data_IF_088700143897
#
_entry.id   IF_088700143897
#
_cell.length_a   1.000
_cell.length_b   1.000
_cell.length_c   1.000
_cell.angle_alpha   90.00
_cell.angle_beta   90.00
_cell.angle_gamma   90.00
#
_symmetry.space_group_name_H-M   'P 1'
#
loop_
_entity.id
_entity.type
_entity.pdbx_description
1 polymer ?
#
# COMPACT_ATOMS: atom_id res chain seq x y z
N UNK A 1 -20.20 36.23 41.69
CA UNK A 1 -21.16 34.89 40.82
C UNK A 1 -21.47 35.51 39.60
N UNK A 2 -20.78 35.19 38.43
CA UNK A 2 -21.59 35.96 37.35
C UNK A 2 -20.29 35.90 35.67
N UNK A 3 -19.59 35.03 35.67
CA UNK A 3 -19.08 35.02 34.45
C UNK A 3 -18.78 33.94 33.81
N UNK A 4 -18.38 32.64 34.50
CA UNK A 4 -17.81 31.76 34.71
C UNK A 4 -19.17 30.27 34.10
N UNK A 5 -19.81 30.83 33.89
CA UNK A 5 -21.10 29.39 33.72
C UNK A 5 -21.42 29.73 32.31
N UNK A 6 -21.24 30.29 31.35
CA UNK A 6 -21.81 31.27 30.19
C UNK A 6 -20.97 30.28 28.79
N UNK A 7 -20.10 29.71 28.95
CA UNK A 7 -19.45 28.85 27.87
C UNK A 7 -19.62 27.42 27.67
N UNK A 8 -19.50 27.05 27.07
CA UNK A 8 -20.07 25.56 26.44
C UNK A 8 -18.56 24.84 26.10
N UNK A 9 -18.41 23.34 26.92
CA UNK A 9 -17.47 22.49 26.01
C UNK A 9 -17.51 21.46 24.94
N UNK A 10 -16.87 21.18 24.17
CA UNK A 10 -17.51 20.43 22.70
C UNK A 10 -15.95 19.58 23.45
N UNK A 11 -16.67 18.42 23.97
CA UNK A 11 -16.67 16.85 23.79
C UNK A 11 -15.80 16.52 22.60
N UNK A 12 -15.10 15.37 22.65
CA UNK A 12 -14.57 14.47 21.56
C UNK A 12 -14.98 14.19 20.54
N UNK A 13 -16.53 13.64 20.97
CA UNK A 13 -17.37 12.80 19.87
C UNK A 13 -18.74 14.12 19.38
N UNK A 14 -18.23 15.49 19.93
CA UNK A 14 -18.99 16.27 19.55
C UNK A 14 -20.45 16.93 20.53
N UNK A 15 -20.42 16.16 21.31
CA UNK A 15 -21.29 16.49 22.01
C UNK A 15 -21.03 17.64 22.99
N UNK A 16 -21.75 18.59 23.55
CA UNK A 16 -21.65 19.63 24.29
C UNK A 16 -22.38 19.52 25.52
N UNK A 17 -21.19 19.80 26.54
CA UNK A 17 -21.80 20.44 27.96
C UNK A 17 -21.17 21.15 28.48
N UNK A 18 -21.74 21.56 29.58
CA UNK A 18 -21.81 22.92 30.69
C UNK A 18 -20.54 22.61 31.10
N UNK A 19 -19.74 23.59 31.18
CA UNK A 19 -18.57 23.56 31.71
C UNK A 19 -18.60 23.70 33.64
N UNK A 20 -17.46 22.73 34.03
CA UNK A 20 -17.93 22.85 35.49
C UNK A 20 -16.41 22.75 35.93
N UNK A 21 -15.57 23.61 36.73
CA UNK A 21 -14.21 24.21 37.10
C UNK A 21 -13.87 22.34 37.90
N UNK A 22 -14.73 21.89 39.00
CA UNK A 22 -14.27 20.81 39.69
C UNK A 22 -14.06 19.57 38.78
N UNK A 23 -14.23 19.53 37.75
CA UNK A 23 -13.71 18.33 36.52
C UNK A 23 -12.28 18.85 36.16
N UNK A 24 -11.38 20.35 36.10
CA UNK A 24 -10.31 20.33 36.02
C UNK A 24 -9.46 20.14 37.52
N UNK A 25 -10.34 20.86 38.67
CA UNK A 25 -9.46 20.94 39.89
C UNK A 25 -9.40 19.23 40.56
N UNK A 26 -10.42 18.39 40.12
CA UNK A 26 -10.15 17.25 40.25
C UNK A 26 -9.26 16.54 39.41
N UNK A 27 -9.15 16.33 38.20
CA UNK A 27 -7.66 15.90 37.43
C UNK A 27 -6.85 16.68 37.81
N UNK A 28 -6.30 17.77 38.54
CA UNK A 28 -5.22 18.10 39.04
C UNK A 28 -5.16 17.55 40.34
N UNK A 29 -5.86 17.15 41.13
CA UNK A 29 -5.52 16.65 42.09
C UNK A 29 -4.69 15.44 41.88
N UNK A 30 -5.31 14.86 40.96
CA UNK A 30 -5.20 13.35 40.42
C UNK A 30 -3.89 12.85 40.04
N UNK A 31 -3.33 13.88 39.31
CA UNK A 31 -1.52 14.65 39.06
C UNK A 31 -0.97 14.30 40.08
N UNK A 32 -1.07 15.53 41.14
CA UNK A 32 -0.37 15.33 42.64
C UNK A 32 -0.26 14.14 43.36
N UNK A 33 -1.66 13.70 43.76
CA UNK A 33 -1.83 11.55 44.54
C UNK A 33 -0.64 10.95 43.28
N UNK A 34 -0.47 10.87 42.03
CA UNK A 34 0.32 10.14 41.46
C UNK A 34 1.47 10.57 41.87
N UNK A 35 2.23 11.54 42.35
CA UNK A 35 3.04 11.92 42.42
C UNK A 35 3.33 12.27 43.79
N UNK A 36 2.77 11.51 45.05
CA UNK A 36 3.10 11.84 46.10
C UNK A 36 3.27 13.26 46.84
N UNK A 37 2.71 14.27 45.62
CA UNK A 37 3.47 15.70 46.23
C UNK A 37 1.96 16.20 47.32
N UNK A 38 2.58 16.58 48.33
CA UNK A 38 1.60 17.61 49.40
C UNK A 38 0.86 18.56 48.63
N UNK A 39 0.09 19.16 48.55
CA UNK A 39 -0.79 20.12 48.15
C UNK A 39 -2.22 20.52 49.49
N UNK A 40 -2.39 21.73 49.24
CA UNK A 40 -3.61 21.50 50.02
C UNK A 40 -4.44 22.55 49.07
N UNK A 41 -6.01 22.17 49.22
CA UNK A 41 -7.25 22.61 48.74
C UNK A 41 -7.21 23.91 47.65
N UNK A 42 -6.87 24.75 49.00
CA UNK A 42 -6.54 26.76 48.13
C UNK A 42 -6.14 26.49 46.99
N UNK A 43 -4.33 25.75 47.08
CA UNK A 43 -3.90 25.93 46.17
C UNK A 43 -4.24 24.70 44.58
N UNK A 44 -4.66 24.30 45.11
CA UNK A 44 -6.07 22.88 43.79
C UNK A 44 -6.94 24.35 43.43
N UNK A 45 -7.33 24.76 43.56
CA UNK A 45 -8.54 25.84 43.68
C UNK A 45 -8.02 27.08 42.89
N UNK A 46 -6.64 27.47 43.27
CA UNK A 46 -5.66 28.91 42.95
C UNK A 46 -5.61 28.00 41.20
N UNK A 47 -4.87 26.74 41.22
CA UNK A 47 -4.70 26.32 40.26
C UNK A 47 -5.57 26.53 38.91
N UNK A 48 -6.79 25.55 39.70
CA UNK A 48 -7.90 25.35 38.41
C UNK A 48 -8.65 26.76 37.68
N UNK A 49 -8.21 28.06 38.57
CA UNK A 49 -8.65 29.12 38.00
C UNK A 49 -7.86 29.83 37.47
N UNK A 50 -6.20 29.52 37.29
CA UNK A 50 -5.58 29.53 36.57
C UNK A 50 -5.25 29.31 35.39
N UNK A 51 -6.34 27.97 35.51
CA UNK A 51 -6.44 27.45 34.14
C UNK A 51 -7.43 27.94 33.55
N UNK A 52 -8.31 27.93 33.89
CA UNK A 52 -9.69 28.80 33.35
C UNK A 52 -9.14 30.05 32.97
N UNK A 53 -8.39 30.70 33.56
CA UNK A 53 -7.57 32.14 32.91
C UNK A 53 -7.04 31.78 31.60
N UNK A 54 -6.13 31.22 31.68
CA UNK A 54 -5.31 30.84 30.76
C UNK A 54 -6.17 30.51 29.21
N UNK A 55 -7.38 29.66 29.45
CA UNK A 55 -8.24 28.90 28.49
C UNK A 55 -8.99 30.06 27.79
N UNK A 56 -9.45 31.19 28.79
CA UNK A 56 -10.35 31.97 28.60
C UNK A 56 -9.90 32.76 26.96
N UNK A 57 -8.94 33.12 26.63
CA UNK A 57 -8.73 33.49 25.77
C UNK A 57 -8.73 32.48 24.14
N UNK A 58 -8.71 31.09 24.18
CA UNK A 58 -9.24 30.00 23.05
C UNK A 58 -10.66 29.83 22.49
N UNK A 59 -11.80 30.79 23.84
CA UNK A 59 -13.18 29.95 23.67
C UNK A 59 -13.41 31.08 22.77
N UNK A 60 -14.13 30.09 21.54
CA UNK A 60 -14.52 30.88 20.41
C UNK A 60 -16.03 30.34 20.20
N UNK A 61 -17.31 31.46 19.77
CA UNK A 61 -18.41 31.66 19.71
C UNK A 61 -19.22 30.67 21.53
N UNK A 62 -18.50 31.21 22.40
CA UNK A 62 -18.81 30.16 23.54
C UNK A 62 -18.63 28.95 23.65
N UNK A 63 -18.18 28.48 23.26
CA UNK A 63 -17.22 27.30 22.46
C UNK A 63 -16.20 26.81 23.45
N UNK A 64 -15.19 25.82 23.59
CA UNK A 64 -14.34 25.74 23.82
C UNK A 64 -14.38 23.83 23.73
N UNK A 65 -13.29 23.75 23.56
CA UNK A 65 -12.74 21.79 23.50
C UNK A 65 -12.46 21.47 24.59
N UNK A 66 -12.42 20.38 24.78
CA UNK A 66 -11.77 19.74 26.12
C UNK A 66 -10.33 19.57 25.73
N UNK A 67 -9.41 19.12 24.76
CA UNK A 67 -8.08 19.77 23.95
C UNK A 67 -7.37 20.78 24.88
N UNK A 68 -8.10 21.75 24.46
CA UNK A 68 -7.25 23.16 24.80
C UNK A 68 -7.62 23.52 25.97
N UNK A 69 -8.64 22.87 27.05
CA UNK A 69 -8.94 22.58 28.37
C UNK A 69 -7.77 21.79 29.10
N UNK A 70 -7.26 20.43 28.59
CA UNK A 70 -6.39 19.92 28.71
C UNK A 70 -5.37 20.71 28.50
N UNK A 71 -4.87 20.88 27.53
CA UNK A 71 -3.63 22.08 27.11
C UNK A 71 -3.24 22.98 27.87
N UNK A 72 -3.91 23.68 28.55
CA UNK A 72 -4.28 24.92 29.68
C UNK A 72 -3.55 24.00 31.07
N UNK A 73 -3.89 23.20 31.10
CA UNK A 73 -3.45 22.64 32.47
C UNK A 73 -2.31 22.31 32.90
N UNK A 74 -2.12 21.61 31.51
CA UNK A 74 -0.40 21.06 31.40
C UNK A 74 0.42 22.68 31.46
N UNK A 75 0.05 23.69 30.73
CA UNK A 75 0.55 24.82 30.52
C UNK A 75 1.16 25.51 31.96
N UNK A 76 0.06 25.37 33.08
CA UNK A 76 -0.09 26.40 33.94
C UNK A 76 0.67 25.42 35.05
N UNK A 77 0.11 23.92 34.85
CA UNK A 77 1.19 22.89 35.84
C UNK A 77 3.31 23.24 36.08
N UNK A 78 2.94 23.33 34.55
CA UNK A 78 4.54 23.23 34.15
C UNK A 78 4.94 24.78 34.31
N UNK A 79 4.02 25.81 34.52
CA UNK A 79 4.48 27.81 34.43
C UNK A 79 4.42 28.17 35.86
N UNK A 80 3.48 26.94 36.82
CA UNK A 80 3.65 27.04 38.23
C UNK A 80 4.76 26.33 38.78
N UNK A 81 5.47 25.52 38.33
CA UNK A 81 6.64 24.93 38.69
C UNK A 81 6.50 23.23 39.02
N UNK A 82 5.45 22.60 38.85
CA UNK A 82 4.93 21.49 38.80
C UNK A 82 5.22 20.99 37.81
N UNK A 83 6.75 20.76 37.67
CA UNK A 83 6.71 19.94 35.66
C UNK A 83 6.32 18.85 35.72
N UNK A 84 6.97 18.26 36.98
CA UNK A 84 6.58 16.19 37.24
C UNK A 84 5.57 15.88 37.48
N UNK A 85 4.56 17.11 37.97
CA UNK A 85 2.96 16.67 38.05
C UNK A 85 2.40 16.65 36.65
N UNK A 86 2.35 18.08 35.81
CA UNK A 86 2.21 18.04 34.43
C UNK A 86 2.58 16.44 33.82
N UNK A 87 4.05 15.93 33.93
CA UNK A 87 4.49 14.81 33.12
C UNK A 87 3.52 13.63 33.94
N UNK A 88 3.33 13.53 34.87
CA UNK A 88 2.10 12.55 35.20
C UNK A 88 0.76 12.69 34.57
N UNK A 89 0.19 14.28 34.57
CA UNK A 89 -1.01 14.29 33.92
C UNK A 89 -1.13 14.06 32.45
N UNK A 90 -0.40 14.16 31.87
CA UNK A 90 0.07 14.16 30.45
C UNK A 90 0.27 12.67 29.70
N UNK A 91 1.00 12.00 31.00
CA UNK A 91 1.33 10.12 30.97
C UNK A 91 -0.56 9.70 31.25
N UNK A 92 -1.36 9.98 31.90
CA UNK A 92 -2.60 10.04 32.61
C UNK A 92 -3.53 10.12 31.59
N UNK A 93 -3.52 11.26 31.03
CA UNK A 93 -4.13 11.68 29.51
C UNK A 93 -3.99 10.27 28.51
N UNK A 94 -2.70 10.64 27.97
CA UNK A 94 -2.30 9.73 27.22
C UNK A 94 -3.04 8.05 27.36
N UNK A 95 -2.60 7.76 28.70
CA UNK A 95 -3.36 6.38 29.16
C UNK A 95 -4.54 6.19 29.17
N UNK A 96 -5.39 7.40 28.82
CA UNK A 96 -6.63 7.25 29.00
C UNK A 96 -7.36 7.54 27.84
N UNK A 97 -6.65 7.75 26.73
CA UNK A 97 -6.79 8.06 25.22
C UNK A 97 -6.34 6.53 24.98
N UNK A 98 -5.33 5.96 25.67
CA UNK A 98 -5.23 4.88 25.02
C UNK A 98 -6.52 3.24 25.25
N UNK A 99 -6.81 3.75 26.53
CA UNK A 99 -8.06 2.88 27.11
C UNK A 99 -9.36 2.89 26.15
N UNK A 100 -9.78 4.71 25.96
CA UNK A 100 -10.75 4.96 25.24
C UNK A 100 -10.88 4.18 23.73
N UNK A 101 -9.91 4.39 23.30
CA UNK A 101 -9.36 3.14 21.72
C UNK A 101 -9.25 2.01 21.98
N UNK A 102 -8.73 1.99 22.91
CA UNK A 102 -9.15 0.23 23.32
C UNK A 102 -10.65 -0.37 23.22
N UNK A 103 -11.45 0.38 23.42
CA UNK A 103 -13.07 0.28 24.12
C UNK A 103 -13.99 0.46 22.52
N UNK A 104 -13.64 1.71 22.29
CA UNK A 104 -13.79 2.13 20.81
C UNK A 104 -13.45 0.55 20.23
N UNK A 105 -12.17 -0.03 19.69
CA UNK A 105 -12.00 -0.92 19.02
C UNK A 105 -12.93 -2.17 19.11
N UNK A 106 -12.80 -2.47 20.27
CA UNK A 106 -13.93 -3.58 20.94
C UNK A 106 -15.15 -3.35 20.64
N UNK A 107 -15.87 -2.09 20.29
CA UNK A 107 -17.05 -1.98 20.10
C UNK A 107 -17.06 -2.18 19.08
N UNK A 108 -16.26 -1.49 17.86
CA UNK A 108 -16.15 -1.59 16.66
C UNK A 108 -16.36 -3.27 16.05
N UNK A 109 -15.55 -4.00 16.64
CA UNK A 109 -14.66 -5.41 15.81
C UNK A 109 -16.72 -5.92 16.05
N UNK A 110 -17.08 -5.69 16.94
CA UNK A 110 -18.71 -6.63 17.18
C UNK A 110 -19.53 -6.19 15.54
N UNK A 111 -19.12 -4.69 15.68
CA UNK A 111 -20.12 -3.85 14.68
C UNK A 111 -19.59 -4.08 13.08
N UNK A 112 -18.22 -4.17 13.08
CA UNK A 112 -17.57 -4.91 12.00
C UNK A 112 -17.86 -5.88 11.45
N UNK A 113 -18.15 -7.15 12.41
CA UNK A 113 -18.76 -8.75 11.97
C UNK A 113 -19.55 -8.60 11.67
N UNK A 114 -20.71 -7.76 12.48
CA UNK A 114 -22.16 -8.20 12.41
C UNK A 114 -22.44 -7.20 10.68
N UNK A 115 -21.41 -6.63 10.72
CA UNK A 115 -22.02 -5.78 9.34
C UNK A 115 -21.78 -6.77 7.84
N UNK A 116 -20.32 -7.07 8.07
CA UNK A 116 -19.92 -8.21 6.88
C UNK A 116 -20.72 -9.26 7.27
N UNK A 117 -21.30 -10.11 8.21
CA UNK A 117 -22.14 -11.19 8.36
C UNK A 117 -23.39 -10.63 7.76
N UNK A 118 -24.52 -9.56 7.35
CA UNK A 118 -25.18 -8.90 7.62
C UNK A 118 -25.46 -8.91 5.84
N UNK A 119 -24.04 -9.00 5.05
CA UNK A 119 -23.95 -7.75 3.79
C UNK A 119 -23.95 -6.82 4.23
N UNK A 120 -24.25 -5.46 4.74
CA UNK A 120 -24.67 -4.08 5.09
C UNK A 120 -23.31 -3.62 4.55
N UNK A 121 -22.45 -3.93 4.18
CA UNK A 121 -21.32 -3.15 4.04
C UNK A 121 -21.36 -3.31 2.76
N UNK A 122 -21.19 -2.18 2.20
CA UNK A 122 -21.14 -2.03 0.26
C UNK A 122 -19.99 -2.59 0.13
N UNK A 123 -18.98 -2.42 0.40
CA UNK A 123 -17.75 -2.79 0.42
C UNK A 123 -16.99 -4.30 -0.04
N UNK A 124 -17.73 -4.56 0.77
CA UNK A 124 -18.01 -6.03 0.59
C UNK A 124 -18.42 -6.71 -0.59
N UNK A 125 -19.43 -5.90 -1.51
CA UNK A 125 -19.49 -5.96 -2.85
C UNK A 125 -19.07 -5.43 -4.36
N UNK A 126 -18.55 -4.50 -4.16
CA UNK A 126 -18.04 -3.95 -4.62
C UNK A 126 -16.16 -4.04 -4.78
N UNK A 127 -15.55 -5.02 -4.43
CA UNK A 127 -14.28 -5.25 -4.32
C UNK A 127 -14.65 -6.61 -4.79
N UNK A 128 -14.59 -6.71 -6.08
CA UNK A 128 -15.01 -8.13 -6.79
C UNK A 128 -13.64 -8.89 -7.00
N UNK A 129 -12.30 -8.39 -6.15
CA UNK A 129 -11.20 -9.48 -5.94
C UNK A 129 -11.60 -9.92 -4.59
N UNK A 130 -12.02 -9.77 -3.84
CA UNK A 130 -12.46 -10.64 -2.57
C UNK A 130 -14.00 -11.00 -2.25
N UNK A 131 -13.86 -12.31 -2.29
CA UNK A 131 -15.50 -13.42 -2.36
C UNK A 131 -16.10 -13.20 -1.13
N UNK A 132 -17.22 -12.60 -1.10
CA UNK A 132 -17.80 -13.11 0.50
C UNK A 132 -17.48 -14.38 0.92
N UNK A 133 -16.87 -14.70 1.83
CA UNK A 133 -16.33 -15.93 2.50
C UNK A 133 -15.93 -15.73 4.19
N UNK A 134 -15.57 -17.32 4.64
CA UNK A 134 -14.64 -17.05 5.89
C UNK A 134 -13.66 -16.55 6.02
N UNK A 135 -13.11 -16.85 4.82
CA UNK A 135 -11.56 -15.90 4.58
C UNK A 135 -11.66 -13.97 4.25
N UNK A 136 -12.74 -13.64 3.56
CA UNK A 136 -13.03 -12.68 3.71
C UNK A 136 -13.86 -11.77 4.50
N UNK A 137 -13.87 -12.61 6.01
CA UNK A 137 -14.38 -11.95 7.36
C UNK A 137 -13.10 -12.24 8.17
N UNK A 138 -12.31 -13.17 7.89
CA UNK A 138 -11.24 -13.09 8.40
C UNK A 138 -9.84 -11.69 8.46
N UNK A 139 -10.01 -11.39 6.41
CA UNK A 139 -8.94 -10.36 6.11
C UNK A 139 -9.94 -8.87 6.72
N UNK A 140 -11.01 -8.64 6.21
CA UNK A 140 -11.97 -7.86 7.24
C UNK A 140 -11.48 -7.11 8.36
N UNK A 141 -11.77 -8.23 9.29
CA UNK A 141 -11.53 -7.90 10.69
C UNK A 141 -10.00 -7.91 10.92
N UNK A 142 -9.15 -8.63 10.32
CA UNK A 142 -7.77 -8.30 11.08
C UNK A 142 -7.30 -6.65 9.92
N UNK A 143 -7.88 -6.34 8.96
CA UNK A 143 -7.59 -5.29 8.32
C UNK A 143 -8.15 -4.40 8.97
N UNK A 144 -8.87 -4.30 10.05
CA UNK A 144 -9.76 -2.87 10.55
C UNK A 144 -8.89 -2.74 11.76
N UNK A 145 -8.32 -3.74 12.37
CA UNK A 145 -7.39 -3.95 13.57
C UNK A 145 -6.30 -3.40 12.94
N UNK A 146 -5.84 -3.48 12.04
CA UNK A 146 -4.39 -3.04 11.40
C UNK A 146 -4.78 -1.63 11.36
N UNK A 147 -5.62 -0.99 10.41
CA UNK A 147 -6.23 0.19 10.03
C UNK A 147 -6.06 1.15 11.29
N UNK A 148 -6.63 0.74 12.09
CA UNK A 148 -6.62 1.38 13.55
C UNK A 148 -4.92 1.46 14.22
N UNK A 149 -4.81 0.14 13.99
CA UNK A 149 -3.32 -0.16 14.70
C UNK A 149 -2.23 1.32 13.68
N UNK A 150 -2.70 1.82 13.03
CA UNK A 150 -1.94 2.78 11.49
C UNK A 150 -2.25 4.54 12.41
N UNK A 151 -3.39 4.36 12.66
CA UNK A 151 -3.99 5.71 12.91
C UNK A 151 -4.16 6.06 14.23
N UNK A 152 -3.81 4.87 14.88
CA UNK A 152 -3.57 5.20 16.58
C UNK A 152 -2.47 5.66 17.82
N UNK A 153 -1.44 4.30 17.10
CA UNK A 153 -0.21 4.22 17.59
C UNK A 153 1.04 4.34 16.53
N UNK A 154 0.69 4.99 15.21
CA UNK A 154 1.91 4.62 14.43
C UNK A 154 1.79 6.60 13.76
N UNK A 155 0.93 6.67 13.30
CA UNK A 155 0.85 8.00 12.68
C UNK A 155 0.23 8.93 13.90
N UNK A 156 0.66 10.31 14.08
CA UNK A 156 0.32 11.39 14.96
C UNK A 156 -1.45 11.64 14.17
N UNK A 157 -1.69 12.72 15.25
CA UNK A 157 -3.23 12.75 14.98
C UNK A 157 -3.61 13.79 13.82
N UNK A 158 -2.48 14.35 13.31
CA UNK A 158 -2.81 15.51 12.65
C UNK A 158 -2.80 14.57 11.20
N UNK A 159 -2.09 13.68 10.89
CA UNK A 159 -2.33 12.71 9.79
C UNK A 159 -3.58 11.82 10.19
N UNK A 160 -3.82 11.37 11.04
CA UNK A 160 -5.25 10.09 11.61
C UNK A 160 -6.34 11.05 11.17
N UNK A 161 -6.54 12.25 11.76
CA UNK A 161 -7.68 13.05 11.55
C UNK A 161 -7.75 13.34 10.20
N UNK A 162 -6.56 13.86 9.52
CA UNK A 162 -6.58 14.30 7.90
C UNK A 162 -7.29 12.97 7.33
N UNK A 163 -6.94 11.34 7.67
CA UNK A 163 -7.65 10.22 7.11
C UNK A 163 -9.26 10.44 7.30
N UNK A 164 -9.09 10.52 8.54
CA UNK A 164 -10.81 10.05 9.44
C UNK A 164 -11.82 11.11 8.67
N UNK A 165 -11.09 12.62 8.87
CA UNK A 165 -12.48 13.28 8.18
C UNK A 165 -12.15 13.31 6.63
N UNK A 166 -11.47 12.74 6.15
CA UNK A 166 -11.77 12.31 4.40
C UNK A 166 -11.23 13.42 3.79
N UNK A 167 -10.16 14.31 4.23
CA UNK A 167 -9.06 15.29 3.44
C UNK A 167 -8.37 14.30 2.78
N UNK A 168 -7.05 13.52 2.91
CA UNK A 168 -7.05 12.71 2.43
C UNK A 168 -7.52 11.23 2.42
N UNK A 169 -6.58 10.32 1.86
CA UNK A 169 -6.97 9.08 1.64
C UNK A 169 -5.42 8.53 1.42
N UNK A 170 -5.36 7.77 2.70
CA UNK A 170 -4.21 6.61 3.14
C UNK A 170 -4.58 5.33 2.47
N UNK A 171 -3.78 4.80 1.40
CA UNK A 171 -4.39 3.36 0.90
C UNK A 171 -3.84 2.33 1.77
N UNK A 172 -4.40 1.43 1.49
CA UNK A 172 -3.99 0.01 2.23
C UNK A 172 -3.01 -0.17 3.59
N UNK A 173 -3.75 0.54 4.08
CA UNK A 173 -3.77 0.57 5.77
C UNK A 173 -4.17 -0.79 6.71
N UNK A 174 -5.12 -1.89 5.86
CA UNK A 174 -5.68 -2.80 6.47
C UNK A 174 -3.97 -4.29 6.58
N UNK A 175 -3.20 -3.42 6.09
CA UNK A 175 -2.07 -4.48 6.10
C UNK A 175 -0.56 -2.99 6.83
N UNK A 176 0.24 -4.38 7.51
CA UNK A 176 1.72 -3.54 8.01
C UNK A 176 2.33 -3.99 6.54
N UNK A 177 2.05 -3.23 5.64
CA UNK A 177 3.29 -3.67 4.62
C UNK A 177 3.35 -2.19 3.10
N UNK A 178 4.32 -2.96 2.36
CA UNK A 178 4.54 -1.59 1.55
C UNK A 178 3.46 -1.77 0.29
N UNK A 179 3.13 -0.82 -0.48
CA UNK A 179 2.16 -1.07 -1.58
C UNK A 179 2.27 -1.90 -2.71
N UNK A 180 2.90 -1.69 -3.95
CA UNK A 180 3.31 -2.27 -4.97
C UNK A 180 4.77 -2.98 -5.15
N UNK A 181 5.39 -4.02 -5.49
CA UNK A 181 6.49 -4.40 -5.84
C UNK A 181 6.22 -4.84 -7.28
N UNK A 182 7.51 -4.49 -7.73
CA UNK A 182 8.08 -5.52 -9.11
C UNK A 182 8.89 -6.07 -8.50
N UNK A 183 9.40 -7.63 -9.57
CA UNK A 183 9.72 -8.34 -9.13
C UNK A 183 10.98 -8.63 -10.76
N UNK A 184 12.18 -9.16 -10.20
CA UNK A 184 12.83 -9.60 -11.03
C UNK A 184 12.43 -11.03 -11.42
N UNK A 185 12.05 -11.43 -12.56
CA UNK A 185 12.12 -12.77 -13.25
C UNK A 185 13.15 -13.50 -13.82
N UNK A 186 14.23 -12.60 -14.40
CA UNK A 186 15.84 -13.10 -14.44
C UNK A 186 16.08 -13.69 -12.65
N UNK A 187 15.91 -13.37 -12.04
CA UNK A 187 16.32 -13.75 -10.65
C UNK A 187 15.70 -14.58 -10.27
N UNK A 188 13.85 -14.88 -10.69
CA UNK A 188 13.05 -15.84 -10.38
C UNK A 188 13.91 -17.32 -11.03
N UNK A 189 14.54 -16.63 -12.60
CA UNK A 189 14.92 -18.33 -13.68
C UNK A 189 16.33 -18.57 -13.40
N UNK A 190 16.88 -18.00 -12.70
CA UNK A 190 18.38 -17.96 -12.08
C UNK A 190 18.13 -18.56 -10.85
N UNK A 191 17.60 -18.57 -9.66
CA UNK A 191 17.79 -18.88 -8.35
C UNK A 191 16.54 -20.04 -7.99
N UNK A 192 15.78 -19.57 -9.05
CA UNK A 192 14.01 -21.01 -8.48
C UNK A 192 13.22 -20.16 -7.54
N UNK A 193 12.85 -20.66 -7.29
CA UNK A 193 11.44 -20.18 -5.98
C UNK A 193 12.14 -20.48 -4.56
N UNK A 194 12.76 -19.84 -4.20
CA UNK A 194 13.49 -19.84 -2.72
C UNK A 194 12.70 -18.76 -1.87
N UNK A 195 12.87 -18.42 -0.29
CA UNK A 195 12.12 -17.86 0.57
C UNK A 195 12.42 -17.71 1.57
N UNK A 196 11.76 -18.71 2.39
CA UNK A 196 11.55 -19.10 4.10
C UNK A 196 12.65 -19.79 4.05
N UNK A 197 13.72 -19.50 5.22
CA UNK A 197 15.21 -20.74 5.77
C UNK A 197 13.80 -21.59 6.39
N UNK A 198 14.49 -23.13 5.63
CA UNK A 198 14.08 -24.04 6.63
C UNK A 198 12.42 -24.79 6.31
N UNK A 199 12.25 -23.77 5.05
CA UNK A 199 11.21 -24.36 4.44
C UNK A 199 11.26 -24.75 3.07
N UNK A 200 10.17 -24.97 2.35
CA UNK A 200 10.74 -25.98 0.66
C UNK A 200 11.03 -25.00 -0.32
N UNK A 201 12.02 -24.97 -1.18
CA UNK A 201 12.51 -24.59 -2.05
C UNK A 201 12.73 -24.90 -3.66
N UNK A 202 12.23 -24.24 -4.37
CA UNK A 202 12.41 -25.03 -5.69
C UNK A 202 13.78 -24.52 -7.07
N UNK A 203 14.35 -25.62 -7.47
CA UNK A 203 15.21 -24.94 -8.31
C UNK A 203 14.73 -24.96 -9.05
N UNK A 204 16.02 -23.70 -9.94
CA UNK A 204 16.06 -23.01 -11.59
C UNK A 204 15.07 -24.22 -12.29
N UNK A 205 13.64 -23.00 -12.97
CA UNK A 205 12.97 -23.73 -13.80
C UNK A 205 13.70 -24.25 -15.13
N UNK A 206 13.14 -25.61 -15.58
CA UNK A 206 13.96 -25.81 -17.02
C UNK A 206 13.42 -25.79 -18.03
N UNK A 207 11.64 -26.00 -17.38
CA UNK A 207 10.53 -26.23 -18.54
C UNK A 207 9.49 -24.85 -18.85
N UNK A 208 9.07 -24.39 -19.72
CA UNK A 208 8.07 -23.19 -19.74
C UNK A 208 7.10 -23.59 -18.24
N UNK A 209 6.75 -24.38 -18.28
CA UNK A 209 5.50 -25.18 -17.50
C UNK A 209 5.65 -25.10 -16.24
N UNK A 210 7.01 -25.43 -15.51
CA UNK A 210 7.41 -24.97 -14.40
C UNK A 210 7.80 -24.10 -14.22
N UNK A 211 8.22 -23.03 -14.80
CA UNK A 211 8.22 -21.74 -14.87
C UNK A 211 6.95 -20.88 -14.69
N UNK A 212 5.77 -20.93 -15.40
CA UNK A 212 4.75 -20.67 -15.06
C UNK A 212 3.97 -20.75 -13.78
N UNK A 213 4.15 -22.33 -13.15
CA UNK A 213 3.88 -22.72 -12.17
C UNK A 213 4.71 -21.78 -10.84
N UNK A 214 5.93 -22.26 -10.84
CA UNK A 214 6.63 -21.11 -10.18
C UNK A 214 6.31 -19.21 -10.04
N UNK A 215 6.18 -19.18 -10.98
CA UNK A 215 5.41 -17.61 -10.95
C UNK A 215 4.22 -17.29 -10.32
N UNK A 216 3.13 -18.27 -10.90
CA UNK A 216 2.02 -18.32 -10.11
C UNK A 216 1.76 -18.11 -8.49
N UNK A 217 2.95 -19.28 -7.76
CA UNK A 217 3.24 -19.61 -6.91
C UNK A 217 4.06 -18.13 -6.34
N UNK A 218 4.86 -17.61 -6.45
CA UNK A 218 5.66 -16.60 -5.90
C UNK A 218 4.60 -15.63 -6.23
N UNK A 219 4.03 -14.62 -6.98
CA UNK A 219 2.73 -13.88 -7.21
C UNK A 219 2.01 -14.43 -5.92
N UNK A 220 1.10 -15.53 -5.39
CA UNK A 220 0.60 -15.96 -4.72
C UNK A 220 1.01 -15.77 -3.16
N UNK A 221 2.36 -16.05 -3.24
CA UNK A 221 3.05 -15.91 -1.50
C UNK A 221 2.85 -14.30 -1.52
N UNK A 222 3.92 -13.53 -2.40
CA UNK A 222 3.94 -12.21 -2.79
C UNK A 222 2.99 -11.15 -2.34
N UNK A 223 1.53 -11.67 -2.48
CA UNK A 223 0.61 -10.87 -2.11
C UNK A 223 -0.05 -10.86 -0.45
N UNK A 224 1.13 -11.61 0.32
CA UNK A 224 0.48 -11.73 1.49
C UNK A 224 1.58 -10.98 2.59
N UNK A 225 2.71 -10.58 1.57
CA UNK A 225 3.16 -9.62 2.00
C UNK A 225 3.46 -7.74 1.09
N UNK A 226 2.64 -7.81 0.23
CA UNK A 226 2.60 -6.35 0.03
C UNK A 226 0.99 -6.67 -0.13
N UNK A 227 0.14 -5.25 -0.24
CA UNK A 227 -0.90 -5.04 -0.39
C UNK A 227 -0.94 -4.70 -1.81
N UNK A 228 -0.69 -4.29 -3.14
CA UNK A 228 -0.75 -3.89 -4.01
C UNK A 228 -0.56 -4.78 -4.82
N UNK A 229 -0.22 -4.14 -6.22
CA UNK A 229 0.42 -5.47 -7.50
C UNK A 229 1.10 -5.84 -7.35
N UNK A 230 1.44 -6.82 -7.40
CA UNK A 230 2.82 -7.67 -7.63
C UNK A 230 3.28 -7.72 -9.31
N UNK A 231 4.10 -7.45 -9.67
CA UNK A 231 4.64 -7.38 -11.12
C UNK A 231 5.95 -8.23 -11.93
N UNK A 232 5.85 -8.97 -12.69
CA UNK A 232 7.28 -9.38 -13.44
C UNK A 232 7.33 -8.33 -14.83
N UNK A 233 8.42 -8.14 -15.22
CA UNK A 233 8.84 -7.01 -16.48
C UNK A 233 9.42 -8.12 -17.19
N UNK A 234 9.56 -7.71 -18.81
CA UNK A 234 10.11 -8.50 -20.01
C UNK A 234 9.32 -9.53 -20.13
N UNK A 235 7.94 -10.08 -20.01
CA UNK A 235 7.56 -11.30 -19.88
C UNK A 235 7.58 -12.28 -20.95
N UNK A 236 7.41 -11.77 -21.74
CA UNK A 236 7.77 -12.29 -23.50
C UNK A 236 9.09 -12.67 -23.61
N UNK A 237 9.79 -11.81 -23.30
CA UNK A 237 10.98 -11.87 -23.74
C UNK A 237 12.03 -13.22 -22.53
N UNK A 238 11.72 -12.90 -21.19
CA UNK A 238 12.23 -14.06 -20.45
C UNK A 238 11.83 -15.22 -20.67
N UNK A 239 10.17 -15.30 -20.94
CA UNK A 239 9.82 -16.56 -21.26
C UNK A 239 10.39 -17.64 -22.81
N UNK A 240 10.43 -16.96 -23.32
CA UNK A 240 10.64 -16.96 -25.33
C UNK A 240 12.15 -18.19 -25.47
N UNK A 241 13.16 -17.90 -24.28
CA UNK A 241 14.04 -19.18 -23.80
C UNK A 241 13.62 -20.38 -23.61
N UNK A 242 12.78 -20.75 -23.10
CA UNK A 242 12.01 -21.86 -22.86
C UNK A 242 11.41 -22.70 -23.51
N UNK A 243 10.96 -21.66 -24.70
CA UNK A 243 10.16 -22.20 -26.12
C UNK A 243 10.76 -23.07 -26.62
N UNK A 244 12.07 -22.16 -26.74
CA UNK A 244 13.24 -22.15 -27.95
C UNK A 244 13.55 -23.99 -27.09
N UNK A 245 14.37 -23.84 -26.32
CA UNK A 245 15.19 -24.73 -25.54
C UNK A 245 14.11 -26.30 -25.80
N UNK A 246 13.02 -26.47 -25.37
CA UNK A 246 12.35 -27.49 -25.39
C UNK A 246 11.89 -27.49 -27.08
N UNK A 247 11.88 -26.89 -27.36
CA UNK A 247 11.12 -26.99 -29.40
C UNK A 247 9.73 -27.10 -29.11
N UNK A 248 9.16 -26.30 -28.34
CA UNK A 248 7.81 -26.21 -28.09
C UNK A 248 6.57 -26.18 -29.43
N UNK A 249 5.66 -26.51 -29.49
CA UNK A 249 4.44 -26.23 -30.32
C UNK A 249 3.92 -25.58 -29.73
N UNK A 250 2.83 -24.47 -30.96
CA UNK A 250 2.57 -23.75 -30.45
C UNK A 250 1.28 -24.15 -30.13
N UNK A 251 0.35 -25.40 -29.55
CA UNK A 251 -0.45 -25.88 -28.77
C UNK A 251 0.02 -26.27 -27.48
N UNK A 252 1.29 -26.17 -27.48
CA UNK A 252 1.93 -26.57 -26.39
C UNK A 252 2.24 -25.30 -25.14
N UNK A 253 2.68 -24.21 -25.92
CA UNK A 253 3.01 -23.06 -25.47
C UNK A 253 1.80 -22.29 -24.30
N UNK A 254 0.65 -22.29 -25.78
CA UNK A 254 -1.24 -22.10 -25.52
C UNK A 254 -1.29 -22.52 -23.85
N UNK A 255 -1.02 -23.98 -24.06
CA UNK A 255 -1.42 -24.54 -22.71
C UNK A 255 -0.74 -23.96 -21.60
N UNK A 256 0.69 -23.72 -21.52
CA UNK A 256 1.39 -23.19 -20.35
C UNK A 256 0.99 -21.79 -19.96
N UNK A 257 0.41 -20.89 -21.28
CA UNK A 257 0.12 -19.41 -20.91
C UNK A 257 -1.45 -19.85 -20.29
N UNK A 258 -2.21 -20.56 -20.69
CA UNK A 258 -3.43 -20.76 -20.01
C UNK A 258 -3.16 -21.06 -18.69
N UNK A 259 -2.59 -22.12 -18.14
CA UNK A 259 -2.13 -22.58 -17.14
C UNK A 259 -2.07 -21.30 -15.88
N UNK A 260 -0.40 -20.72 -16.46
CA UNK A 260 -0.33 -19.16 -15.75
C UNK A 260 -1.56 -18.33 -15.93
N UNK A 261 -2.43 -18.03 -16.62
CA UNK A 261 -3.39 -17.22 -16.58
C UNK A 261 -4.68 -17.33 -15.29
N UNK A 262 -4.92 -19.00 -15.73
CA UNK A 262 -6.02 -19.60 -14.67
C UNK A 262 -5.44 -19.14 -13.29
N UNK A 263 -4.23 -19.96 -13.46
CA UNK A 263 -3.35 -19.79 -12.01
C UNK A 263 -3.70 -18.50 -11.13
N UNK A 264 -3.47 -17.14 -12.10
CA UNK A 264 -3.20 -16.08 -11.47
C UNK A 264 -4.59 -15.54 -11.16
N UNK A 265 -5.79 -15.83 -11.93
CA UNK A 265 -7.37 -15.71 -11.18
C UNK A 265 -8.09 -17.15 -10.62
N UNK A 266 -7.40 -17.53 -10.48
CA UNK A 266 -7.71 -18.76 -9.14
C UNK A 266 -7.46 -17.61 -7.39
N UNK A 267 -8.59 -17.68 -6.58
CA UNK A 267 -8.06 -17.35 -5.17
C UNK A 267 -6.98 -17.91 -4.96
N UNK A 268 -6.20 -17.71 -4.33
CA UNK A 268 -5.19 -18.45 -3.22
C UNK A 268 -5.66 -19.36 -1.59
N UNK A 269 -5.56 -19.53 -1.06
CA UNK A 269 -6.17 -20.50 -0.04
C UNK A 269 -6.99 -20.16 0.63
N UNK A 270 -7.06 -19.16 1.27
CA UNK A 270 -8.04 -18.40 2.10
C UNK A 270 -9.58 -18.02 1.14
N UNK A 271 -9.28 -18.39 -0.25
CA UNK A 271 -10.64 -18.51 -1.06
C UNK A 271 -10.72 -16.92 -1.10
N UNK A 272 -10.00 -16.24 -0.70
CA UNK A 272 -10.86 -14.78 -0.65
C UNK A 272 -10.26 -13.86 -1.97
N UNK A 273 -8.99 -13.97 -2.31
CA UNK A 273 -8.37 -13.11 -3.60
C UNK A 273 -7.51 -13.61 -4.54
N UNK A 274 -7.82 -13.09 -5.61
CA UNK A 274 -6.40 -14.10 -6.57
C UNK A 274 -5.06 -13.31 -6.42
N UNK A 275 -4.04 -13.28 -6.53
CA UNK A 275 -2.74 -12.47 -6.99
C UNK A 275 -3.19 -11.39 -7.50
N UNK A 276 -2.65 -9.88 -7.15
CA UNK A 276 -3.30 -8.88 -8.07
C UNK A 276 -1.64 -8.44 -8.86
N UNK A 277 -2.30 -9.07 -10.06
CA UNK A 277 -0.71 -9.13 -10.99
C UNK A 277 -0.90 -8.22 -11.84
N UNK A 278 0.56 -7.97 -12.45
CA UNK A 278 0.86 -6.95 -13.23
C UNK A 278 1.74 -7.81 -14.52
N UNK A 279 1.98 -7.47 -15.84
CA UNK A 279 3.11 -7.93 -16.76
C UNK A 279 3.25 -7.14 -17.39
N UNK A 280 4.33 -6.53 -18.01
CA UNK A 280 5.10 -5.88 -18.56
C UNK A 280 5.68 -7.22 -20.18
N UNK A 281 5.27 -6.74 -21.24
CA UNK A 281 5.55 -7.17 -22.47
C UNK A 281 6.14 -6.20 -23.15
N UNK A 282 7.54 -6.96 -23.68
CA UNK A 282 8.68 -6.04 -24.48
C UNK A 282 7.86 -5.76 -26.01
N UNK A 283 7.59 -7.42 -26.45
CA UNK A 283 6.75 -7.13 -28.20
C UNK A 283 8.34 -7.26 -29.02
N UNK A 284 9.03 -6.34 -28.79
CA UNK A 284 10.49 -6.28 -29.43
C UNK A 284 11.64 -6.60 -28.31
N UNK A 285 12.14 -7.64 -28.54
CA UNK A 285 13.59 -7.74 -27.32
C UNK A 285 14.08 -6.73 -27.45
N UNK A 286 14.30 -5.93 -26.55
CA UNK A 286 14.79 -4.93 -25.92
C UNK A 286 16.75 -5.14 -25.84
N UNK A 287 16.78 -3.56 -26.73
CA UNK A 287 18.77 -3.46 -26.95
C UNK A 287 19.44 -4.41 -25.77
N UNK A 288 19.05 -3.87 -24.55
CA UNK A 288 20.12 -4.44 -23.37
C UNK A 288 19.95 -5.82 -23.03
N UNK A 289 19.10 -6.39 -23.57
CA UNK A 289 18.73 -8.12 -23.57
C UNK A 289 19.39 -8.93 -24.54
N UNK A 290 19.03 -7.78 -25.63
CA UNK A 290 19.01 -9.18 -27.47
C UNK A 290 20.48 -9.52 -27.64
N UNK A 291 21.94 -8.69 -26.64
CA UNK A 291 23.18 -9.58 -27.25
C UNK A 291 23.08 -10.48 -25.73
N UNK A 292 22.73 -10.63 -24.93
CA UNK A 292 22.62 -11.12 -23.74
C UNK A 292 22.53 -13.10 -24.14
N UNK A 293 23.36 -13.68 -23.33
CA UNK A 293 22.84 -15.65 -23.87
C UNK A 293 21.76 -15.74 -23.15
N UNK A 294 20.57 -15.98 -23.69
CA UNK A 294 19.68 -16.61 -22.90
C UNK A 294 19.52 -17.17 -21.65
N UNK A 295 18.57 -17.67 -20.35
CA UNK A 295 18.76 -18.49 -19.59
C UNK A 295 17.69 -19.46 -19.47
N UNK A 296 17.95 -20.78 -19.27
CA UNK A 296 16.99 -21.49 -19.35
C UNK A 296 17.79 -22.65 -17.42
N UNK A 297 17.00 -22.87 -16.94
CA UNK A 297 17.27 -23.80 -15.70
C UNK A 297 18.77 -23.18 -14.67
N UNK A 298 18.81 -21.92 -14.39
CA UNK A 298 19.73 -21.46 -14.30
C UNK A 298 20.99 -20.82 -14.81
N UNK A 299 20.99 -21.63 -16.22
CA UNK A 299 22.47 -21.60 -16.65
C UNK A 299 22.02 -20.88 -18.11
N UNK A 300 23.43 -20.22 -19.13
CA UNK A 300 22.86 -19.68 -20.08
C UNK A 300 23.49 -20.63 -21.18
N UNK A 301 22.55 -20.47 -22.06
CA UNK A 301 22.17 -21.06 -23.18
C UNK A 301 23.74 -20.56 -24.26
N UNK A 302 23.67 -21.16 -25.31
CA UNK A 302 24.78 -21.01 -26.76
C UNK A 302 23.77 -19.99 -27.82
N UNK A 303 22.50 -19.77 -27.04
CA UNK A 303 21.62 -18.88 -28.26
C UNK A 303 21.29 -17.36 -27.07
N UNK A 304 21.56 -16.33 -28.08
CA UNK A 304 20.96 -15.13 -27.56
C UNK A 304 19.43 -14.85 -27.15
N UNK A 305 18.73 -13.84 -26.47
CA UNK A 305 17.40 -13.06 -26.51
C UNK A 305 16.94 -12.83 -27.76
N UNK A 306 17.84 -12.03 -28.45
CA UNK A 306 17.03 -11.41 -30.05
C UNK A 306 16.73 -12.89 -31.28
N UNK A 307 17.19 -14.24 -30.36
CA UNK A 307 17.29 -15.36 -31.33
C UNK A 307 15.81 -15.92 -31.23
N UNK A 308 15.28 -15.54 -30.37
CA UNK A 308 13.72 -15.98 -29.48
C UNK A 308 12.91 -15.34 -30.25
N UNK A 309 12.91 -14.36 -31.06
CA UNK A 309 11.83 -13.87 -31.64
C UNK A 309 10.52 -14.39 -31.93
N UNK A 310 10.72 -15.50 -32.79
CA UNK A 310 9.72 -16.66 -33.43
C UNK A 310 8.88 -17.13 -31.74
N UNK A 311 9.38 -17.47 -30.89
CA UNK A 311 9.28 -18.08 -29.56
C UNK A 311 8.43 -16.89 -28.82
N UNK A 312 9.09 -15.66 -28.96
CA UNK A 312 8.15 -14.39 -28.39
C UNK A 312 6.87 -14.32 -28.71
N UNK A 313 6.67 -14.15 -29.81
CA UNK A 313 5.98 -14.01 -30.56
C UNK A 313 4.61 -15.40 -30.75
N UNK A 314 4.64 -16.49 -30.15
CA UNK A 314 4.16 -17.85 -29.67
C UNK A 314 3.85 -17.03 -28.52
N UNK A 315 4.31 -16.52 -27.62
CA UNK A 315 4.18 -16.57 -26.18
C UNK A 315 2.81 -15.26 -26.74
N UNK A 316 3.19 -14.30 -27.06
CA UNK A 316 2.25 -12.87 -26.71
C UNK A 316 0.67 -13.74 -27.82
N UNK A 317 1.05 -14.53 -28.81
CA UNK A 317 -0.26 -14.56 -29.86
C UNK A 317 -1.23 -16.10 -28.12
N UNK A 318 -0.63 -16.66 -27.99
CA UNK A 318 -0.88 -17.58 -27.02
C UNK A 318 -1.97 -16.65 -25.57
N UNK A 319 -0.92 -15.88 -24.89
CA UNK A 319 -1.37 -14.44 -24.20
C UNK A 319 -2.75 -14.05 -24.14
N UNK A 320 -2.39 -13.19 -25.81
CA UNK A 320 -3.82 -12.76 -26.16
C UNK A 320 -5.15 -13.10 -26.28
N UNK A 321 -4.96 -14.15 -27.05
CA UNK A 321 -5.96 -15.24 -27.89
C UNK A 321 -6.70 -15.97 -26.18
N UNK A 322 -6.04 -16.04 -25.21
CA UNK A 322 -6.52 -16.73 -24.21
C UNK A 322 -7.26 -15.45 -23.21
N UNK A 323 -6.80 -14.62 -23.68
CA UNK A 323 -7.25 -12.70 -22.65
C UNK A 323 -8.82 -12.92 -23.75
N UNK A 324 -8.84 -12.90 -24.83
CA UNK A 324 -9.71 -12.90 -25.70
C UNK A 324 -11.02 -13.78 -25.43
N UNK A 325 -10.64 -14.76 -25.12
CA UNK A 325 -11.70 -16.35 -25.34
C UNK A 325 -12.22 -16.18 -23.97
N UNK A 326 -11.25 -15.71 -22.63
CA UNK A 326 -11.82 -15.55 -21.78
C UNK A 326 -12.12 -16.71 -20.56
N UNK A 327 -13.11 -17.07 -19.95
CA UNK A 327 -12.95 -18.43 -18.73
C UNK A 327 -13.87 -19.73 -19.48
N UNK A 328 -13.82 -20.66 -19.37
CA UNK A 328 -15.01 -21.21 -19.49
C UNK A 328 -16.58 -21.04 -19.62
N UNK A 329 -16.59 -19.85 -18.89
CA UNK A 329 -17.98 -19.13 -19.68
C UNK A 329 -17.97 -17.84 -20.41
N UNK A 330 -16.49 -17.93 -20.88
CA UNK A 330 -16.37 -16.41 -21.55
C UNK A 330 -16.80 -15.02 -21.05
N UNK A 331 -16.20 -15.31 -19.47
CA UNK A 331 -15.93 -14.05 -18.84
C UNK A 331 -14.54 -13.61 -19.13
N UNK A 332 -14.33 -12.66 -18.99
CA UNK A 332 -13.14 -11.74 -18.91
C UNK A 332 -11.84 -12.15 -17.91
N UNK A 333 -11.13 -12.26 -17.84
CA UNK A 333 -9.42 -12.03 -17.02
C UNK A 333 -9.29 -11.19 -15.98
N UNK A 334 -9.36 -11.13 -14.96
CA UNK A 334 -8.66 -9.70 -14.24
C UNK A 334 -7.33 -9.84 -14.40
N UNK A 335 -6.54 -10.72 -14.16
CA UNK A 335 -5.39 -10.55 -14.03
C UNK A 335 -4.71 -12.03 -15.36
N UNK A 336 -3.26 -11.33 -15.53
CA UNK A 336 -2.85 -10.26 -14.99
C UNK A 336 -2.86 -8.98 -15.77
N UNK A 337 -2.72 -8.20 -15.16
CA UNK A 337 -2.65 -6.49 -16.24
C UNK A 337 -1.68 -6.40 -17.55
N UNK A 338 -2.00 -6.47 -18.44
CA UNK A 338 -1.05 -6.48 -19.03
C UNK A 338 -0.77 -4.83 -19.61
N UNK A 339 0.82 -4.82 -19.79
CA UNK A 339 1.48 -3.50 -20.24
C UNK A 339 2.11 -3.73 -21.62
N UNK A 340 1.85 -3.48 -22.26
CA UNK A 340 3.05 -3.16 -23.61
C UNK A 340 4.17 -2.42 -24.02
N UNK A 341 5.15 -2.68 -24.06
CA UNK A 341 6.18 -1.06 -24.73
C UNK A 341 6.11 -1.29 -26.58
N UNK A 342 5.70 0.40 -26.54
CA UNK A 342 5.84 0.62 -27.78
C UNK A 342 7.00 1.84 -27.78
N UNK A 343 8.07 1.06 -28.75
CA UNK A 343 9.37 1.74 -28.83
C UNK A 343 9.25 1.87 -30.44
N UNK A 344 10.56 2.21 -31.00
CA UNK A 344 10.69 2.89 -32.17
C UNK A 344 10.69 1.31 -33.20
N UNK A 345 11.01 0.37 -32.67
CA UNK A 345 11.32 -0.94 -33.19
C UNK A 345 9.84 -1.65 -33.04
N UNK A 346 8.65 -1.03 -32.96
CA UNK A 346 7.38 -1.72 -32.81
C UNK A 346 7.19 -1.87 -34.31
N UNK A 347 6.46 -3.17 -34.49
CA UNK A 347 5.93 -3.59 -35.92
C UNK A 347 4.44 -3.00 -36.07
N UNK A 348 4.47 -2.40 -37.04
CA UNK A 348 2.95 -1.70 -37.01
C UNK A 348 2.28 -1.91 -38.61
N UNK A 349 3.31 -3.39 -38.87
CA UNK A 349 2.51 -4.57 -40.39
C UNK A 349 1.11 -4.71 -40.10
N UNK A 350 0.47 -5.24 -40.45
CA UNK A 350 -0.85 -5.98 -40.74
C UNK A 350 -0.53 -7.61 -40.23
N UNK A 351 0.15 -7.80 -39.33
CA UNK A 351 0.55 -9.08 -38.25
C UNK A 351 -0.79 -9.79 -37.83
N UNK A 352 -1.20 -11.01 -37.48
CA UNK A 352 -2.10 -11.89 -37.09
C UNK A 352 -1.49 -11.40 -35.47
N UNK A 353 -0.29 -11.74 -34.97
CA UNK A 353 -0.33 -10.84 -33.58
C UNK A 353 -1.00 -9.24 -33.30
N UNK A 354 -0.35 -8.36 -34.25
CA UNK A 354 -1.18 -6.75 -34.45
C UNK A 354 -2.44 -7.38 -34.48
N UNK A 355 -3.23 -7.98 -34.98
CA UNK A 355 -4.76 -7.89 -34.85
C UNK A 355 -5.44 -8.12 -33.84
N UNK A 356 -4.94 -9.35 -32.90
CA UNK A 356 -5.28 -10.04 -32.29
C UNK A 356 -5.31 -8.66 -30.99
N UNK A 357 -4.14 -8.28 -30.78
CA UNK A 357 -3.59 -7.53 -29.81
C UNK A 357 -4.46 -6.19 -30.06
N UNK A 358 -4.97 -5.51 -30.66
CA UNK A 358 -5.89 -4.68 -31.42
C UNK A 358 -7.61 -5.14 -31.20
N UNK A 359 -7.59 -6.21 -31.40
CA UNK A 359 -9.19 -7.11 -31.14
C UNK A 359 -9.26 -6.70 -29.30
N UNK A 360 -8.07 -7.25 -28.89
CA UNK A 360 -8.38 -7.34 -27.29
C UNK A 360 -8.64 -5.89 -27.08
N UNK A 361 -7.50 -5.27 -27.11
CA UNK A 361 -7.87 -3.99 -27.15
C UNK A 361 -9.37 -2.98 -27.49
N UNK A 362 -9.65 -3.55 -28.36
CA UNK A 362 -11.07 -2.56 -28.57
C UNK A 362 -12.05 -3.42 -27.83
N UNK A 363 -12.04 -4.61 -27.52
CA UNK A 363 -12.58 -5.73 -26.68
C UNK A 363 -13.18 -5.56 -25.53
N UNK A 364 -12.18 -5.19 -24.55
CA UNK A 364 -11.49 -5.02 -23.08
C UNK A 364 -10.98 -3.67 -23.10
N UNK A 365 -11.26 -2.91 -23.50
CA UNK A 365 -10.00 -1.94 -23.21
C UNK A 365 -8.73 -2.14 -22.39
N UNK A 366 -7.84 -3.44 -22.64
CA UNK A 366 -6.78 -3.64 -22.36
C UNK A 366 -5.90 -4.25 -23.62
N UNK A 367 -4.58 -3.79 -23.86
CA UNK A 367 -3.71 -3.87 -22.50
C UNK A 367 -3.68 -2.47 -22.59
N UNK A 368 -2.58 -2.24 -21.41
CA UNK A 368 -1.91 -0.62 -21.28
C UNK A 368 -0.43 -0.57 -22.34
N UNK A 369 -0.82 0.80 -23.07
CA UNK A 369 0.68 0.81 -23.40
C UNK A 369 1.41 1.64 -22.97
N UNK A 370 2.81 1.63 -22.59
CA UNK A 370 3.92 2.07 -22.07
C UNK A 370 4.86 2.87 -23.34
N UNK A 371 4.21 4.27 -23.88
CA UNK A 371 4.90 4.79 -24.99
C UNK A 371 6.59 5.57 -24.75
N UNK A 372 7.44 5.09 -25.06
CA UNK A 372 8.70 5.21 -25.69
C UNK A 372 9.30 5.47 -26.17
N UNK A 373 8.85 5.97 -27.59
CA UNK A 373 9.00 7.03 -28.71
C UNK A 373 9.13 8.19 -28.77
N UNK A 374 8.55 9.00 -27.63
CA UNK A 374 8.67 10.30 -27.18
C UNK A 374 8.61 10.66 -25.76
N UNK A 375 9.78 9.50 -24.89
CA UNK A 375 9.94 9.60 -23.64
C UNK A 375 11.78 9.45 -23.70
N UNK A 376 11.99 10.51 -22.64
CA UNK A 376 13.30 10.54 -22.17
C UNK A 376 14.06 8.86 -21.47
N UNK A 377 12.81 8.21 -21.56
CA UNK A 377 13.06 6.84 -20.59
C UNK A 377 13.25 5.75 -21.54
N UNK A 378 14.00 4.32 -21.59
CA UNK A 378 13.56 3.90 -22.33
C UNK A 378 13.41 2.45 -21.54
N UNK A 379 12.96 1.12 -21.97
CA UNK A 379 12.41 0.28 -21.27
C UNK A 379 12.88 -0.15 -20.27
N UNK A 380 14.72 -0.59 -20.91
CA UNK A 380 15.53 -0.63 -19.45
C UNK A 380 15.13 0.08 -18.60
N UNK A 381 15.00 1.76 -18.39
CA UNK A 381 15.25 2.23 -17.15
C UNK A 381 14.01 2.17 -16.16
N UNK A 382 13.13 1.14 -16.80
CA UNK A 382 11.52 1.08 -16.10
C UNK A 382 11.59 -1.08 -16.60
N UNK A 383 11.91 -1.24 -15.09
CA UNK A 383 12.02 -2.90 -15.21
C UNK A 383 10.94 -3.46 -14.64
N UNK A 384 10.88 -2.70 -13.91
CA UNK A 384 9.63 -3.09 -12.25
C UNK A 384 8.67 -1.78 -12.76
N UNK A 385 7.89 -2.14 -13.33
CA UNK A 385 6.22 -1.49 -13.12
C UNK A 385 5.22 -1.97 -12.12
N UNK A 386 4.83 -1.80 -11.08
CA UNK A 386 3.80 -2.16 -10.78
C UNK A 386 2.46 -0.60 -11.15
N UNK A 387 1.28 -1.23 -11.42
CA UNK A 387 0.08 -0.52 -11.32
C UNK A 387 0.68 1.51 -12.26
N UNK A 388 1.20 1.33 -12.89
CA UNK A 388 1.64 1.97 -14.03
C UNK A 388 2.73 3.00 -13.26
N UNK A 389 3.32 3.26 -11.92
CA UNK A 389 3.99 3.31 -11.62
C UNK A 389 5.70 3.63 -12.05
N UNK A 390 5.70 4.39 -13.16
CA UNK A 390 7.20 4.66 -14.02
C UNK A 390 8.43 4.91 -12.61
N UNK A 391 8.64 3.93 -11.68
CA UNK A 391 10.49 3.86 -11.20
C UNK A 391 11.11 4.18 -12.06
N UNK A 392 12.08 5.73 -12.83
CA UNK A 392 13.13 5.89 -12.88
C UNK A 392 14.41 5.14 -12.18
N UNK A 393 14.74 4.25 -13.08
CA UNK A 393 16.04 3.10 -12.23
C UNK A 393 17.58 4.33 -12.59
N UNK A 394 17.33 4.92 -13.37
CA UNK A 394 18.53 5.75 -13.14
C UNK A 394 19.14 6.21 -11.86
N UNK A 395 18.10 6.89 -11.35
CA UNK A 395 18.33 7.82 -10.06
C UNK A 395 18.75 6.10 -9.23
N UNK A 396 18.21 5.44 -8.80
CA UNK A 396 18.05 4.57 -8.20
C UNK A 396 19.78 3.87 -8.26
N UNK A 397 19.98 3.90 -9.17
CA UNK A 397 21.39 3.13 -9.67
C UNK A 397 22.42 4.12 -9.44
N UNK A 398 22.48 5.34 -9.29
CA UNK A 398 23.29 6.71 -9.08
C UNK A 398 23.62 6.53 -7.61
N UNK A 399 22.47 6.40 -6.57
CA UNK A 399 22.37 5.92 -5.22
C UNK A 399 22.80 4.76 -4.45
N UNK A 400 22.79 3.74 -5.26
CA UNK A 400 23.41 2.23 -4.70
C UNK A 400 24.47 1.88 -4.95
N UNK A 401 25.80 2.73 -6.11
CA UNK A 401 27.32 2.81 -6.19
C UNK A 401 27.13 1.57 -7.93
N UNK A 402 25.82 0.82 -8.22
CA UNK A 402 25.99 0.39 -9.31
C UNK A 402 26.47 -0.69 -9.13
N UNK A 403 26.81 -1.59 -8.20
CA UNK A 403 27.65 -3.13 -8.41
C UNK A 403 26.77 -4.23 -7.98
N UNK A 404 25.61 -3.74 -7.08
CA UNK A 404 24.99 -5.09 -6.52
C UNK A 404 23.59 -4.70 -6.59
N UNK A 405 22.54 -5.60 -7.56
CA UNK A 405 21.29 -5.37 -7.79
C UNK A 405 21.00 -4.84 -9.13
N UNK A 406 20.30 -6.16 -9.47
CA UNK A 406 19.57 -5.80 -10.96
C UNK A 406 18.82 -4.95 -11.36
N UNK A 407 18.48 -3.83 -10.38
CA UNK A 407 17.50 -2.82 -10.24
C UNK A 407 16.11 -3.02 -10.38
N UNK A 408 15.67 -4.74 -11.34
CA UNK A 408 14.52 -5.08 -11.03
C UNK A 408 13.66 -5.60 -10.38
N UNK A 409 14.28 -5.24 -9.11
CA UNK A 409 13.30 -5.77 -7.92
C UNK A 409 13.01 -4.52 -6.73
N UNK A 410 11.94 -3.62 -7.42
CA UNK A 410 11.69 -2.49 -6.48
C UNK A 410 10.13 -2.02 -6.32
N UNK A 411 9.62 -1.37 -5.49
CA UNK A 411 8.49 -1.29 -5.51
C UNK A 411 8.27 0.34 -4.46
N UNK A 412 6.71 0.29 -4.45
CA UNK A 412 6.22 1.78 -3.95
C UNK A 412 5.85 1.33 -2.18
N UNK A 413 6.22 2.30 -1.14
CA UNK A 413 5.50 1.83 -0.11
C UNK A 413 4.73 2.27 0.35
N UNK A 414 3.53 3.19 0.09
CA UNK A 414 2.70 3.65 -0.18
C UNK A 414 2.09 4.45 -1.15
N UNK A 415 0.60 4.87 -0.91
CA UNK A 415 -0.25 6.00 -1.45
C UNK A 415 -1.18 6.73 -1.39
N UNK A 416 -1.17 7.97 -1.00
CA UNK A 416 -2.04 9.25 -0.77
C UNK A 416 -2.97 9.89 -1.59
N UNK A 417 -4.09 9.70 -1.66
CA UNK A 417 -4.82 10.40 -2.51
C UNK A 417 -5.08 11.69 -1.82
N UNK A 418 -5.62 12.66 -2.18
CA UNK A 418 -5.63 13.93 -2.03
C UNK A 418 -7.49 14.32 -1.97
N UNK A 419 -8.10 14.85 -1.13
CA UNK A 419 -9.38 14.97 -1.60
C UNK A 419 -9.72 16.75 -2.30
N UNK A 420 -9.31 16.80 -3.38
CA UNK A 420 -9.70 17.88 -4.64
C UNK A 420 -10.65 18.22 -5.01
N UNK A 421 -12.47 17.77 -4.55
CA UNK A 421 -13.33 17.98 -4.31
C UNK A 421 -13.77 18.52 -2.79
N UNK A 422 -13.00 18.08 -2.14
CA UNK A 422 -13.68 18.67 -0.54
C UNK A 422 -13.05 19.63 -0.43
N UNK A 423 -11.33 20.07 -0.77
CA UNK A 423 -10.13 20.74 -0.90
C UNK A 423 -11.42 22.33 -1.54
N UNK A 424 -11.91 22.25 -2.91
CA UNK A 424 -12.75 23.03 -3.16
C UNK A 424 -14.08 23.60 -2.46
N UNK A 425 -14.61 22.80 -2.11
CA UNK A 425 -15.83 22.92 -1.48
C UNK A 425 -15.88 23.73 0.15
N UNK A 426 -14.26 23.21 0.71
CA UNK A 426 -14.22 23.92 2.14
C UNK A 426 -13.68 25.74 1.48
N UNK A 427 -13.33 25.92 0.75
CA UNK A 427 -12.39 27.00 0.05
C UNK A 427 -13.79 28.51 -0.68
N UNK A 428 -13.17 29.60 -0.35
CA UNK A 428 -14.01 30.54 -0.24
C UNK A 428 -13.60 31.02 -1.77
N UNK A 429 -11.55 30.99 -1.60
CA UNK A 429 -11.19 31.34 -2.31
C UNK A 429 -9.71 30.89 -3.08
N UNK A 430 -9.42 31.33 -4.66
CA UNK A 430 -8.12 30.55 -4.58
C UNK A 430 -6.90 30.39 -4.17
N UNK A 431 -6.45 31.49 -3.50
CA UNK A 431 -5.67 31.49 -2.19
C UNK A 431 -5.82 30.30 -0.82
N UNK A 432 -7.22 30.31 -0.30
CA UNK A 432 -7.49 29.59 0.27
C UNK A 432 -7.59 28.01 0.03
N UNK A 433 -7.80 27.72 -1.19
CA UNK A 433 -7.64 26.30 -2.09
C UNK A 433 -6.00 26.03 -1.95
N UNK A 434 -5.14 26.86 -2.40
CA UNK A 434 -3.57 26.47 -2.49
C UNK A 434 -3.41 26.42 -1.11
N UNK A 435 -3.22 27.02 -0.38
CA UNK A 435 -2.78 27.10 1.38
C UNK A 435 -3.55 25.82 1.83
N UNK A 436 -4.37 25.05 1.81
CA UNK A 436 -5.14 23.64 2.05
C UNK A 436 -4.50 22.42 1.76
N UNK A 437 -4.24 22.94 -0.08
CA UNK A 437 -3.83 22.30 -1.12
C UNK A 437 -2.12 21.62 -0.49
N UNK A 438 -1.77 22.86 -0.12
CA UNK A 438 -0.27 22.59 0.73
C UNK A 438 -0.02 22.37 1.70
N UNK A 439 -1.07 21.92 2.50
CA UNK A 439 -0.96 21.89 3.88
C UNK A 439 -1.38 19.97 3.72
N UNK A 440 -2.07 19.73 3.21
CA UNK A 440 -2.21 18.41 2.49
C UNK A 440 -1.54 17.83 2.22
N UNK A 441 -0.57 18.63 1.11
CA UNK A 441 0.87 17.73 0.99
C UNK A 441 1.88 17.72 1.65
N UNK A 442 1.95 18.56 2.64
CA UNK A 442 2.77 18.01 3.64
C UNK A 442 2.71 16.63 4.61
N UNK A 443 1.36 17.00 4.92
CA UNK A 443 0.64 15.94 5.68
C UNK A 443 0.80 14.79 5.16
N UNK A 444 0.52 14.63 3.68
CA UNK A 444 0.39 13.36 2.94
C UNK A 444 2.02 12.80 2.66
N UNK A 445 3.01 13.65 2.41
CA UNK A 445 4.73 13.55 2.31
C UNK A 445 5.31 12.88 4.00
N UNK A 446 5.08 13.63 4.68
CA UNK A 446 4.97 12.93 6.36
C UNK A 446 4.67 11.26 6.35
N UNK A 447 3.03 11.18 5.74
CA UNK A 447 2.53 10.24 6.21
C UNK A 447 3.26 9.17 5.51
N UNK A 448 3.68 9.02 4.12
CA UNK A 448 4.86 8.48 3.33
C UNK A 448 6.29 7.71 3.87
N UNK A 449 6.60 9.21 4.42
CA UNK A 449 8.10 9.34 5.40
C UNK A 449 8.10 7.99 6.75
N UNK A 450 7.01 8.31 7.14
CA UNK A 450 6.55 7.88 8.86
C UNK A 450 6.27 6.24 7.73
N UNK A 451 5.86 5.87 6.83
CA UNK A 451 5.34 4.36 6.45
C UNK A 451 6.29 3.89 6.35
N UNK A 452 7.68 4.79 5.45
CA UNK A 452 9.01 4.15 4.92
C UNK A 452 9.69 3.54 6.27
N UNK A 453 9.54 4.63 6.97
CA UNK A 453 10.46 4.07 8.56
C UNK A 453 9.91 2.62 9.15
N UNK A 454 8.33 2.64 8.97
CA UNK A 454 8.03 1.12 10.11
C UNK A 454 8.18 0.19 8.88
N UNK A 455 7.77 0.38 7.58
CA UNK A 455 8.32 -1.06 6.94
C UNK A 455 9.48 -1.25 6.85
N UNK A 456 10.37 -0.14 6.76
CA UNK A 456 11.93 -0.96 6.74
C UNK A 456 12.00 -1.65 7.70
N UNK A 457 12.08 -0.92 9.53
CA UNK A 457 12.21 -1.79 10.55
C UNK A 457 11.53 -2.62 10.08
N UNK A 458 10.22 -2.78 9.95
CA UNK A 458 10.03 -4.61 10.02
C UNK A 458 10.75 -5.39 9.09
N UNK A 459 11.10 -5.25 7.75
CA UNK A 459 11.90 -5.45 6.88
C UNK A 459 12.69 -5.77 7.61
N UNK A 460 13.82 -5.59 8.42
CA UNK A 460 14.93 -5.83 9.14
C UNK A 460 15.22 -6.77 10.03
N UNK A 461 13.41 -6.61 10.96
CA UNK A 461 13.32 -7.83 11.96
C UNK A 461 12.71 -9.00 11.60
N UNK A 462 12.67 -9.49 9.50
CA UNK A 462 12.10 -10.15 9.17
C UNK A 462 10.74 -10.93 8.98
N UNK A 463 10.24 -9.42 9.28
CA UNK A 463 8.32 -9.53 9.49
C UNK A 463 8.06 -10.36 7.54
N UNK A 464 8.88 -9.42 6.40
CA UNK A 464 8.95 -9.98 5.29
C UNK A 464 9.85 -11.06 4.74
N UNK A 465 9.42 -12.30 4.88
CA UNK A 465 11.12 -13.06 5.52
C UNK A 465 11.06 -13.51 3.42
N UNK A 466 10.11 -13.92 2.41
CA UNK A 466 10.36 -13.73 1.30
C UNK A 466 10.76 -12.54 0.13
N UNK A 467 9.95 -11.14 1.08
CA UNK A 467 10.64 -10.40 0.34
C UNK A 467 11.98 -9.59 0.96
N UNK A 468 12.64 -10.36 2.20
CA UNK A 468 14.16 -9.90 2.14
C UNK A 468 15.16 -10.72 1.53
N UNK A 469 14.26 -11.99 0.86
CA UNK A 469 15.89 -12.27 0.00
C UNK A 469 15.37 -11.91 -1.35
N UNK A 470 14.45 -11.29 -1.96
CA UNK A 470 14.54 -10.99 -3.16
C UNK A 470 14.21 -9.23 -3.49
N UNK A 471 14.06 -8.43 -2.56
CA UNK A 471 14.38 -6.92 -2.39
C UNK A 471 16.21 -6.57 -2.31
N UNK A 472 16.31 -6.33 -3.19
CA UNK A 472 17.53 -4.78 -2.85
C UNK A 472 16.57 -3.80 -2.64
N UNK A 473 16.66 -3.33 -1.29
CA UNK A 473 16.22 -2.18 -0.94
C UNK A 473 17.29 -1.17 -1.46
N UNK A 474 17.10 -0.56 -1.91
CA UNK A 474 18.36 1.40 -1.89
C UNK A 474 18.45 1.53 -0.32
N UNK A 475 19.58 1.33 0.73
CA UNK A 475 20.05 2.03 1.23
C UNK A 475 20.09 2.88 1.42
#
# INVERSE_FOLDING_TARGET
MGALDMFQVVKRDGEVDEFKIGKITAAIHKAFDAKEKNYSEEMIDLLGLRVTSDFQKKITDNKITVEEIQDSVENVLIQAGYADVAKAYILYRKQREKVRNMKSTILDYKEIVNSYVKVEDWRVKENSTVTYSVGGLILSNSGAVTANYWLSEIYDNEIADAHRNADIHIHDLSMLTGYCAGWSLKQLIQEGLGGIEGKITSSPAKHLSVLCNQMVNFLGIMQNEWAGAQAFSSFDTYLAPFVKADNLSYPEVKKCIESFIYGVNTPSRWGTQAPFSNITLDWTVPDDLAELPAIVGGKNMDFKYKDCKKEMDMINKAFIETMIEGDANGRGFQYPIPTYSITNEFDWSDTENNRLLFEMTSKYGTPYFSNYINSDMKPSDIRSMCCRLRLDLRELRKKSGGFFGSGESTGSVGVVTINMPRIAYLSKTPEEFYNRLDRLMDISARSLHIKREVIGKLLDEGLYPVSYTHLTLPT
#
